data_IF_504612321962
#
_entry.id   IF_504612321962
#
_cell.length_a   1.000
_cell.length_b   1.000
_cell.length_c   1.000
_cell.angle_alpha   90.00
_cell.angle_beta   90.00
_cell.angle_gamma   90.00
#
_symmetry.space_group_name_H-M   'P 1'
#
loop_
_entity.id
_entity.type
_entity.pdbx_description
1 polymer ?
#
# COMPACT_ATOMS: atom_id res chain seq x y z
N UNK A 1 -14.78 -42.49 -13.64
CA UNK A 1 -15.57 -41.89 -15.26
C UNK A 1 -15.05 -42.64 -16.20
N UNK A 2 -15.57 -43.40 -17.11
CA UNK A 2 -15.35 -44.65 -18.25
C UNK A 2 -14.45 -44.23 -19.23
N UNK A 3 -14.49 -42.85 -19.13
CA UNK A 3 -14.00 -41.83 -19.86
C UNK A 3 -11.92 -41.79 -20.17
N UNK A 4 -11.36 -41.80 -18.67
CA UNK A 4 -10.26 -41.81 -18.02
C UNK A 4 -9.61 -43.37 -18.10
N UNK A 5 -10.38 -43.97 -18.42
CA UNK A 5 -9.38 -45.56 -18.35
C UNK A 5 -8.43 -46.06 -19.11
N UNK A 6 -8.24 -45.08 -20.80
CA UNK A 6 -7.53 -44.97 -21.60
C UNK A 6 -6.83 -43.86 -21.43
N UNK A 7 -6.05 -43.23 -20.76
CA UNK A 7 -5.44 -42.14 -20.68
C UNK A 7 -4.29 -43.32 -19.87
N UNK A 8 -2.97 -42.95 -20.52
CA UNK A 8 -2.03 -43.07 -20.12
C UNK A 8 -0.81 -42.34 -19.31
N UNK A 9 -1.01 -41.95 -18.16
CA UNK A 9 -0.61 -41.40 -16.71
C UNK A 9 0.81 -40.70 -17.34
N UNK A 10 1.82 -41.24 -17.35
CA UNK A 10 3.45 -41.52 -17.90
C UNK A 10 2.95 -40.38 -19.55
N UNK A 11 2.76 -40.94 -20.78
CA UNK A 11 2.59 -40.22 -21.62
C UNK A 11 2.21 -38.90 -21.68
N UNK A 12 0.93 -38.30 -20.52
CA UNK A 12 0.11 -37.51 -20.11
C UNK A 12 1.19 -36.37 -19.31
N UNK A 13 2.18 -36.76 -18.80
CA UNK A 13 3.26 -36.05 -18.37
C UNK A 13 4.33 -35.70 -18.97
N UNK A 14 4.44 -36.33 -20.31
CA UNK A 14 5.58 -36.23 -20.97
C UNK A 14 5.25 -34.91 -22.05
N UNK A 15 3.85 -35.63 -22.39
CA UNK A 15 3.52 -34.54 -23.35
C UNK A 15 2.38 -33.52 -23.01
N UNK A 16 2.72 -33.25 -21.35
CA UNK A 16 1.62 -32.19 -21.12
C UNK A 16 1.69 -30.81 -21.20
N UNK A 17 3.46 -30.48 -21.51
CA UNK A 17 3.36 -28.98 -22.34
C UNK A 17 2.93 -28.83 -23.40
N UNK A 18 3.00 -29.81 -24.63
CA UNK A 18 2.68 -29.62 -26.02
C UNK A 18 0.96 -29.87 -26.34
N UNK A 19 0.31 -30.32 -25.03
CA UNK A 19 -1.21 -30.28 -25.17
C UNK A 19 -1.60 -28.95 -24.62
N UNK A 20 -0.50 -28.30 -23.73
CA UNK A 20 -1.23 -27.29 -23.01
C UNK A 20 -0.78 -25.78 -23.21
N UNK A 21 0.28 -26.27 -24.85
CA UNK A 21 1.05 -25.10 -25.60
C UNK A 21 -0.37 -24.33 -26.29
N UNK A 22 -1.50 -24.59 -26.45
CA UNK A 22 -2.25 -23.35 -26.97
C UNK A 22 -3.71 -23.26 -25.93
N UNK A 23 -3.30 -23.31 -24.55
CA UNK A 23 -4.40 -22.91 -23.77
C UNK A 23 -4.67 -21.56 -23.75
N UNK A 24 -5.44 -20.92 -23.46
CA UNK A 24 -6.02 -19.81 -23.44
C UNK A 24 -5.15 -18.92 -21.91
N UNK A 25 -5.05 -19.98 -21.02
CA UNK A 25 -4.50 -19.82 -19.48
C UNK A 25 -3.02 -19.89 -19.77
N UNK A 26 -2.62 -19.98 -20.99
CA UNK A 26 -1.06 -20.25 -20.63
C UNK A 26 -0.97 -18.63 -21.64
N UNK A 27 -2.10 -18.12 -22.35
CA UNK A 27 -0.98 -17.36 -23.00
C UNK A 27 -1.53 -15.56 -21.91
N UNK A 28 -1.89 -15.73 -20.73
CA UNK A 28 -1.46 -15.02 -19.57
C UNK A 28 -0.68 -14.99 -18.78
N UNK A 29 0.54 -16.02 -18.76
CA UNK A 29 1.45 -16.65 -17.94
C UNK A 29 2.99 -16.22 -19.33
N UNK A 30 3.21 -15.83 -19.96
CA UNK A 30 4.07 -16.31 -21.34
C UNK A 30 5.12 -14.79 -20.28
N UNK A 31 6.03 -15.74 -19.46
CA UNK A 31 6.85 -14.65 -19.20
C UNK A 31 8.09 -14.43 -20.44
N UNK A 32 8.53 -13.08 -20.62
CA UNK A 32 9.15 -13.67 -21.60
C UNK A 32 11.00 -14.36 -22.03
N UNK A 33 11.03 -14.96 -22.73
CA UNK A 33 11.74 -16.09 -23.32
C UNK A 33 13.10 -15.80 -22.55
N UNK A 34 13.49 -16.57 -21.51
CA UNK A 34 14.72 -16.39 -20.69
C UNK A 34 15.23 -18.27 -20.84
N UNK A 35 15.91 -18.57 -21.93
CA UNK A 35 16.46 -19.56 -22.11
C UNK A 35 17.19 -19.94 -20.97
N UNK A 36 16.82 -21.65 -20.32
CA UNK A 36 17.60 -21.98 -19.40
C UNK A 36 19.10 -22.34 -20.12
N UNK A 37 20.37 -21.83 -19.75
CA UNK A 37 21.14 -22.30 -20.14
C UNK A 37 21.81 -22.04 -18.43
N UNK A 38 22.37 -23.12 -18.04
CA UNK A 38 23.31 -23.08 -16.46
C UNK A 38 23.67 -21.81 -15.93
N UNK A 39 22.92 -22.15 -14.64
CA UNK A 39 23.35 -20.83 -13.53
C UNK A 39 24.44 -21.83 -13.13
N UNK A 40 25.74 -22.21 -13.48
CA UNK A 40 26.62 -22.21 -12.45
C UNK A 40 27.46 -20.90 -12.76
N UNK A 41 27.48 -19.98 -11.69
CA UNK A 41 28.45 -18.75 -10.82
C UNK A 41 28.82 -17.90 -11.78
N UNK A 42 28.31 -16.75 -12.92
CA UNK A 42 28.74 -15.71 -12.85
C UNK A 42 28.04 -14.62 -12.58
N UNK A 43 28.20 -13.66 -11.99
CA UNK A 43 27.57 -12.54 -11.73
C UNK A 43 27.63 -11.64 -12.69
N UNK A 44 26.30 -11.27 -12.93
CA UNK A 44 25.83 -10.37 -14.05
C UNK A 44 26.50 -9.19 -13.85
N UNK A 45 27.94 -8.67 -14.39
CA UNK A 45 28.52 -7.67 -14.24
C UNK A 45 27.77 -6.53 -14.57
N UNK A 46 27.28 -5.96 -13.72
CA UNK A 46 26.47 -4.48 -13.58
C UNK A 46 25.16 -4.37 -12.63
N UNK A 47 24.91 -5.00 -12.09
CA UNK A 47 23.56 -4.85 -11.65
C UNK A 47 24.13 -4.68 -9.78
N UNK A 48 23.64 -4.29 -9.44
CA UNK A 48 24.31 -3.46 -7.80
C UNK A 48 23.61 -5.07 -6.82
N UNK A 49 24.27 -5.77 -5.79
CA UNK A 49 23.34 -6.49 -5.52
C UNK A 49 22.69 -5.86 -4.40
N UNK A 50 23.16 -4.62 -3.93
CA UNK A 50 22.11 -3.70 -3.35
C UNK A 50 21.04 -3.18 -3.82
N UNK A 51 21.23 -3.10 -4.74
CA UNK A 51 19.51 -2.77 -5.80
C UNK A 51 18.82 -4.24 -5.99
N UNK A 52 19.16 -5.30 -6.12
CA UNK A 52 18.34 -6.35 -6.29
C UNK A 52 17.67 -6.47 -4.67
N UNK A 53 18.26 -6.14 -3.54
CA UNK A 53 17.99 -6.68 -2.07
C UNK A 53 17.22 -5.70 -1.22
N UNK A 54 17.67 -3.90 -2.05
CA UNK A 54 17.26 -3.47 -0.73
C UNK A 54 16.71 -2.20 -2.30
N UNK A 55 16.00 -1.05 -1.13
CA UNK A 55 15.30 0.27 -1.68
C UNK A 55 15.64 1.09 -1.37
N UNK A 56 16.41 2.04 -1.72
CA UNK A 56 16.78 3.13 -1.90
C UNK A 56 16.06 4.39 -1.52
N UNK A 57 15.84 4.65 0.05
CA UNK A 57 14.99 5.64 0.34
C UNK A 57 15.19 7.08 0.53
N UNK A 58 16.42 7.08 0.40
CA UNK A 58 16.91 8.60 -0.11
C UNK A 58 16.50 8.95 -1.97
N UNK A 59 16.53 7.95 -2.45
CA UNK A 59 16.20 8.27 -3.95
C UNK A 59 14.50 8.50 -3.94
N UNK A 60 13.62 7.54 -3.35
CA UNK A 60 12.67 7.91 -3.14
C UNK A 60 12.29 8.89 -2.76
N UNK A 61 12.86 9.41 -1.98
CA UNK A 61 12.71 10.86 -1.30
C UNK A 61 12.74 12.18 -2.17
N UNK A 62 13.87 11.82 -2.83
CA UNK A 62 14.82 12.84 -3.85
C UNK A 62 13.13 12.62 -5.33
N UNK A 63 12.36 11.49 -5.32
CA UNK A 63 11.86 11.15 -6.34
C UNK A 63 10.52 11.87 -6.12
N UNK A 64 10.30 12.14 -4.85
CA UNK A 64 8.85 12.71 -4.41
C UNK A 64 7.66 11.60 -4.19
N UNK A 65 8.08 10.11 -3.92
CA UNK A 65 7.67 9.30 -3.69
C UNK A 65 7.44 8.59 -2.17
N UNK A 66 7.86 9.40 -1.30
CA UNK A 66 7.55 10.03 0.21
C UNK A 66 6.78 10.71 0.70
N UNK A 67 5.70 10.36 1.19
CA UNK A 67 4.56 11.40 1.64
C UNK A 67 5.45 12.20 2.86
N UNK A 68 5.01 13.95 3.16
CA UNK A 68 5.09 14.36 4.33
C UNK A 68 5.38 13.94 5.43
N UNK A 69 6.47 13.66 6.25
CA UNK A 69 6.31 13.15 7.80
C UNK A 69 6.54 14.42 8.63
N UNK A 70 5.02 14.38 9.47
CA UNK A 70 4.89 15.38 10.27
C UNK A 70 4.80 14.88 12.20
N UNK A 71 5.06 15.57 12.96
CA UNK A 71 5.24 15.22 14.28
C UNK A 71 5.93 13.84 15.09
N UNK A 72 7.00 14.11 14.00
CA UNK A 72 8.33 12.87 14.51
C UNK A 72 9.55 13.44 14.40
N UNK A 73 9.78 14.77 15.36
CA UNK A 73 10.75 15.61 14.97
C UNK A 73 12.08 15.38 15.92
N UNK A 74 11.37 14.76 17.48
CA UNK A 74 11.96 14.91 18.11
C UNK A 74 12.73 13.32 18.14
N UNK A 75 12.06 12.15 17.53
CA UNK A 75 12.97 11.07 16.99
C UNK A 75 13.47 10.77 16.08
N UNK A 76 13.41 11.42 15.15
CA UNK A 76 14.41 11.94 14.06
C UNK A 76 15.37 13.08 14.32
N UNK A 77 14.91 13.66 15.46
CA UNK A 77 16.84 14.51 15.88
C UNK A 77 17.25 13.19 16.55
N UNK A 78 16.80 12.42 17.37
CA UNK A 78 17.63 11.76 18.54
C UNK A 78 18.45 10.26 17.37
N UNK A 79 17.39 9.92 16.25
CA UNK A 79 17.81 9.10 15.55
C UNK A 79 19.48 9.57 14.97
N UNK A 80 19.40 11.07 14.78
CA UNK A 80 20.71 11.72 14.06
C UNK A 80 21.77 11.89 15.08
N UNK A 81 21.47 12.12 16.21
CA UNK A 81 22.32 12.03 17.53
C UNK A 81 22.95 11.36 17.73
N UNK A 82 22.13 10.13 17.54
CA UNK A 82 22.84 8.98 17.90
C UNK A 82 24.10 7.96 16.63
N UNK A 83 23.42 8.54 15.40
CA UNK A 83 24.23 8.43 14.01
C UNK A 83 25.91 9.17 14.38
N UNK A 84 25.26 10.71 14.60
CA UNK A 84 27.08 11.21 15.02
C UNK A 84 27.75 10.58 15.80
N UNK A 85 27.62 9.78 16.74
CA UNK A 85 28.22 9.33 17.96
C UNK A 85 29.64 8.03 17.45
N UNK A 86 30.30 8.14 18.25
CA UNK A 86 31.90 7.27 17.78
C UNK A 86 31.41 6.04 18.41
N UNK A 87 30.33 5.56 18.70
CA UNK A 87 30.27 4.35 19.97
C UNK A 87 28.86 4.44 19.63
N UNK A 88 28.03 3.13 20.28
CA UNK A 88 26.65 2.65 20.20
C UNK A 88 25.79 3.80 18.69
N UNK A 89 25.91 3.77 17.51
CA UNK A 89 26.26 4.69 16.87
C UNK A 89 24.68 4.29 15.88
N UNK A 90 24.62 3.05 16.04
CA UNK A 90 23.45 2.55 15.10
C UNK A 90 21.95 2.67 16.37
N UNK A 91 20.93 3.71 15.60
CA UNK A 91 19.55 3.06 16.32
C UNK A 91 18.77 2.56 16.24
N UNK A 92 17.92 2.23 16.87
CA UNK A 92 17.22 1.10 17.03
C UNK A 92 15.87 1.59 17.69
N UNK A 93 14.94 1.96 16.45
CA UNK A 93 13.16 2.15 16.97
C UNK A 93 12.90 0.93 17.55
N UNK A 94 12.06 1.23 18.44
CA UNK A 94 11.26 -0.18 19.43
C UNK A 94 9.93 0.79 20.05
N UNK A 95 8.90 0.17 19.39
CA UNK A 95 7.32 0.65 19.63
C UNK A 95 6.79 -0.20 19.16
N UNK A 96 5.26 -0.44 19.39
CA UNK A 96 4.53 -1.45 19.01
C UNK A 96 3.79 -1.04 17.15
N UNK A 97 3.12 -1.61 16.94
CA UNK A 97 2.98 -1.88 15.47
C UNK A 97 1.66 -0.67 15.25
N UNK A 98 2.16 -0.22 13.98
CA UNK A 98 1.21 0.92 14.10
C UNK A 98 1.62 2.53 14.51
N UNK A 99 3.02 2.12 15.51
CA UNK A 99 2.86 3.87 15.71
C UNK A 99 3.83 4.42 14.89
N UNK A 100 4.30 3.71 13.46
CA UNK A 100 5.07 4.68 13.06
C UNK A 100 6.72 4.73 12.35
N UNK A 101 6.63 3.57 12.92
CA UNK A 101 8.63 3.41 12.73
C UNK A 101 9.15 3.73 11.86
N UNK A 102 8.22 3.23 10.59
CA UNK A 102 8.94 3.48 9.30
C UNK A 102 9.10 4.55 9.17
N UNK A 103 7.58 5.37 9.26
CA UNK A 103 7.52 6.91 8.91
C UNK A 103 8.44 8.09 9.18
N UNK A 104 8.92 7.70 10.76
CA UNK A 104 9.95 8.07 11.34
C UNK A 104 11.20 7.47 10.41
N UNK A 105 11.71 6.65 9.62
CA UNK A 105 12.67 6.61 9.17
C UNK A 105 12.73 7.23 7.22
N UNK A 106 11.33 7.20 6.99
CA UNK A 106 11.43 8.04 5.80
C UNK A 106 11.38 9.43 6.16
N UNK A 107 11.16 9.83 7.20
CA UNK A 107 11.24 11.24 7.94
C UNK A 107 12.68 11.70 7.85
N UNK A 108 13.47 10.76 8.18
CA UNK A 108 15.09 11.23 7.91
C UNK A 108 15.71 11.29 6.21
N UNK A 109 15.13 9.66 5.66
CA UNK A 109 15.27 10.32 4.41
C UNK A 109 14.92 11.72 3.64
N UNK A 110 14.08 12.16 3.91
CA UNK A 110 13.47 13.67 3.56
C UNK A 110 14.27 14.60 3.88
N UNK A 111 14.43 14.79 5.38
CA UNK A 111 15.61 16.06 6.01
C UNK A 111 16.85 15.47 5.38
N UNK A 112 17.42 14.27 5.09
CA UNK A 112 18.89 14.05 4.10
C UNK A 112 18.95 14.57 2.95
N UNK A 113 17.73 14.63 2.06
CA UNK A 113 17.35 14.95 0.73
C UNK A 113 17.65 16.41 0.84
N UNK A 114 17.00 17.29 1.87
CA UNK A 114 16.74 18.82 2.20
C UNK A 114 17.97 19.13 2.95
N UNK A 115 19.09 18.51 2.98
CA UNK A 115 19.78 18.79 3.39
C UNK A 115 19.80 19.73 4.94
N UNK A 116 19.16 19.39 5.53
CA UNK A 116 18.43 19.64 7.21
C UNK A 116 18.98 18.38 8.31
N UNK A 117 20.47 18.12 7.96
CA UNK A 117 21.22 16.86 8.74
C UNK A 117 22.58 18.24 8.57
N UNK A 118 23.09 17.24 9.74
CA UNK A 118 24.84 17.38 9.41
C UNK A 118 25.68 16.74 8.71
N UNK A 119 27.09 17.92 8.21
CA UNK A 119 27.43 17.91 7.35
C UNK A 119 27.66 16.45 6.69
N UNK A 120 28.08 15.41 7.57
CA UNK A 120 28.60 13.90 7.60
C UNK A 120 27.61 13.12 6.85
N UNK A 121 25.98 13.59 7.42
CA UNK A 121 24.58 12.79 6.45
C UNK A 121 24.41 13.25 5.48
N UNK A 122 24.88 14.71 4.83
CA UNK A 122 24.05 14.25 3.55
C UNK A 122 24.69 14.24 2.46
N UNK A 123 25.67 13.43 2.32
CA UNK A 123 25.59 12.07 1.09
C UNK A 123 25.59 10.96 1.49
N UNK A 124 24.74 10.64 2.57
CA UNK A 124 24.49 9.18 2.68
C UNK A 124 23.04 8.81 1.87
N UNK A 125 23.37 7.97 1.61
CA UNK A 125 22.48 6.39 1.00
C UNK A 125 21.88 6.04 2.55
N UNK A 126 20.37 5.93 2.19
CA UNK A 126 19.78 5.13 3.37
C UNK A 126 18.68 4.18 2.72
N UNK A 127 19.21 2.77 2.65
CA UNK A 127 18.64 1.97 2.22
C UNK A 127 17.85 1.07 2.98
N UNK A 128 16.75 0.87 2.19
CA UNK A 128 15.52 0.33 3.46
C UNK A 128 16.28 -1.67 3.26
N UNK A 129 16.60 -2.82 3.84
CA UNK A 129 16.90 -4.35 3.35
C UNK A 129 15.19 -4.90 3.41
N UNK A 130 15.23 -5.69 2.52
CA UNK A 130 14.25 -6.42 2.28
C UNK A 130 14.49 -7.79 2.43
N UNK A 131 14.23 -8.40 3.64
CA UNK A 131 14.37 -9.64 4.36
C UNK A 131 13.64 -10.85 3.39
N UNK A 132 12.45 -10.09 3.03
CA UNK A 132 11.88 -11.33 2.40
C UNK A 132 12.01 -11.35 0.72
N UNK A 133 12.72 -10.67 -0.14
CA UNK A 133 13.66 -11.09 -1.04
C UNK A 133 15.15 -11.63 -0.86
N UNK A 134 15.65 -11.75 0.29
CA UNK A 134 16.44 -12.49 0.41
C UNK A 134 16.09 -13.56 1.12
N UNK A 135 15.45 -14.15 1.34
CA UNK A 135 14.40 -15.51 2.26
C UNK A 135 13.85 -15.92 0.28
N UNK A 136 13.50 -15.31 -0.25
CA UNK A 136 12.86 -15.76 -1.03
C UNK A 136 13.79 -16.69 -1.83
N UNK A 137 13.04 -18.13 -2.47
CA UNK A 137 14.10 -18.71 -3.24
C UNK A 137 15.51 -19.59 -2.55
N UNK A 138 15.77 -19.15 -1.64
CA UNK A 138 16.30 -19.64 -0.71
C UNK A 138 16.28 -20.80 -0.07
N UNK A 139 15.60 -21.90 -1.21
CA UNK A 139 15.66 -23.31 -0.48
C UNK A 139 16.61 -24.32 -0.41
N UNK A 140 17.84 -23.31 -0.17
CA UNK A 140 19.15 -24.36 -0.15
C UNK A 140 20.15 -23.38 1.22
N UNK A 141 20.45 -24.02 2.41
CA UNK A 141 20.78 -23.69 3.33
C UNK A 141 22.00 -23.10 2.77
N UNK A 142 22.70 -22.00 3.60
CA UNK A 142 23.47 -21.09 2.90
C UNK A 142 23.39 -20.01 2.30
N UNK A 143 21.88 -20.07 1.23
CA UNK A 143 22.27 -19.17 0.18
C UNK A 143 21.70 -17.76 0.45
N UNK A 144 20.66 -17.76 1.72
CA UNK A 144 20.52 -16.70 2.56
C UNK A 144 21.43 -16.03 2.77
N UNK A 145 22.04 -16.67 3.97
CA UNK A 145 23.43 -16.01 4.17
C UNK A 145 24.22 -15.35 3.35
N UNK A 146 25.04 -16.14 2.34
CA UNK A 146 25.79 -15.75 0.82
C UNK A 146 24.87 -14.49 0.35
N UNK A 147 23.54 -13.79 0.29
CA UNK A 147 23.23 -12.89 0.00
C UNK A 147 23.13 -11.58 0.36
N UNK A 148 22.92 -12.05 2.40
CA UNK A 148 23.44 -11.15 3.29
C UNK A 148 24.86 -10.50 2.83
N UNK A 149 25.30 -11.35 3.17
CA UNK A 149 26.81 -11.04 3.11
C UNK A 149 27.35 -10.40 1.76
N UNK A 150 26.97 -10.57 0.53
CA UNK A 150 27.59 -10.04 -0.29
C UNK A 150 26.78 -8.31 -0.56
N UNK A 151 25.36 -8.51 0.35
CA UNK A 151 24.92 -6.73 0.65
C UNK A 151 25.89 -6.32 1.58
N UNK A 152 25.87 -6.99 2.64
CA UNK A 152 27.29 -6.47 3.40
C UNK A 152 28.71 -5.80 3.38
N UNK A 153 29.12 -6.61 2.49
CA UNK A 153 30.05 -6.42 1.71
C UNK A 153 30.31 -5.14 0.86
N UNK A 154 29.14 -5.48 -0.14
CA UNK A 154 28.91 -4.05 -0.81
C UNK A 154 28.49 -2.77 -0.03
N UNK A 155 27.83 -2.66 0.72
CA UNK A 155 27.97 -1.57 1.84
C UNK A 155 29.21 -1.25 2.19
N UNK A 156 30.08 -1.67 2.98
CA UNK A 156 31.25 -1.84 3.15
C UNK A 156 32.55 -1.42 1.96
N UNK A 157 32.26 -1.60 0.80
CA UNK A 157 33.15 -1.20 -0.07
C UNK A 157 32.78 -0.02 -1.22
N UNK A 158 31.20 0.45 -0.62
CA UNK A 158 30.53 1.57 -1.65
C UNK A 158 30.87 3.00 -1.33
N UNK A 159 31.75 3.63 -2.20
CA UNK A 159 32.27 4.84 -2.07
C UNK A 159 31.65 6.13 -1.36
N UNK A 160 30.05 5.64 -1.55
CA UNK A 160 29.14 6.28 -0.83
C UNK A 160 28.66 5.84 0.40
N UNK A 161 28.84 6.79 1.60
CA UNK A 161 28.20 6.33 2.74
C UNK A 161 26.71 5.26 2.74
N UNK A 162 26.99 4.30 3.43
CA UNK A 162 25.27 3.21 3.11
C UNK A 162 24.84 3.98 4.74
N UNK A 163 23.75 4.09 5.11
CA UNK A 163 22.82 3.24 6.45
C UNK A 163 21.89 2.18 5.63
N UNK A 164 21.82 1.16 6.57
CA UNK A 164 21.24 -0.19 6.09
C UNK A 164 19.91 -0.02 7.12
N UNK A 165 18.47 0.18 6.95
CA UNK A 165 17.61 -0.21 7.48
C UNK A 165 17.04 -1.28 7.36
N UNK A 166 16.89 -1.80 8.53
CA UNK A 166 16.24 -3.59 8.85
C UNK A 166 14.73 -3.31 10.01
N UNK A 167 14.11 -3.21 9.14
CA UNK A 167 12.74 -3.47 9.62
C UNK A 167 12.63 -4.91 9.94
N UNK A 168 12.37 -4.78 11.42
CA UNK A 168 11.47 -6.08 12.17
C UNK A 168 12.89 -6.82 12.38
N UNK A 169 13.64 -6.38 12.80
CA UNK A 169 15.29 -6.99 13.05
C UNK A 169 15.05 -8.00 13.51
N UNK A 170 14.39 -7.79 14.15
CA UNK A 170 14.22 -9.25 15.34
C UNK A 170 14.25 -10.43 13.95
N UNK A 171 13.58 -10.28 13.61
CA UNK A 171 14.03 -11.99 12.40
C UNK A 171 15.13 -12.30 11.97
N UNK A 172 15.83 -11.50 12.37
CA UNK A 172 17.27 -11.46 11.50
C UNK A 172 18.13 -12.23 13.01
N UNK A 173 17.57 -11.65 14.00
CA UNK A 173 18.32 -11.92 15.06
C UNK A 173 18.30 -13.14 16.21
N UNK A 174 16.88 -13.14 16.20
CA UNK A 174 16.14 -13.73 17.33
C UNK A 174 15.73 -15.50 16.79
N UNK A 175 15.66 -15.80 15.37
CA UNK A 175 15.28 -16.80 15.08
C UNK A 175 16.15 -17.69 15.25
N UNK A 176 16.65 -18.37 16.58
CA UNK A 176 17.27 -19.34 17.33
C UNK A 176 16.63 -20.58 17.12
N UNK A 177 15.30 -20.74 16.24
CA UNK A 177 14.26 -22.30 16.38
C UNK A 177 13.79 -22.04 14.47
N UNK A 178 13.64 -21.56 13.78
CA UNK A 178 13.67 -22.32 12.45
C UNK A 178 14.85 -22.43 11.59
N UNK A 179 15.32 -23.47 11.34
CA UNK A 179 16.09 -23.76 10.69
C UNK A 179 17.15 -22.67 9.52
N UNK A 180 18.15 -21.90 9.73
CA UNK A 180 18.81 -20.78 8.77
C UNK A 180 18.76 -19.70 9.28
N UNK A 181 17.60 -19.05 9.92
CA UNK A 181 18.07 -17.64 10.44
C UNK A 181 19.11 -17.43 11.55
N UNK A 182 19.65 -18.44 12.36
CA UNK A 182 20.78 -18.44 13.52
C UNK A 182 21.79 -17.79 12.90
N UNK A 183 22.52 -18.37 11.50
CA UNK A 183 23.36 -17.82 10.64
C UNK A 183 23.73 -16.20 10.45
N UNK A 184 22.20 -15.39 9.88
CA UNK A 184 22.13 -14.11 9.97
C UNK A 184 23.02 -13.33 11.19
N UNK A 185 22.28 -14.03 12.67
CA UNK A 185 23.07 -12.64 13.39
C UNK A 185 24.38 -13.08 13.55
N UNK A 186 25.05 -14.03 13.40
CA UNK A 186 26.66 -13.93 13.23
C UNK A 186 27.40 -13.41 11.98
N UNK A 187 26.92 -13.18 11.34
CA UNK A 187 27.12 -12.75 9.80
C UNK A 187 27.11 -10.67 10.37
N UNK A 188 25.72 -10.29 11.18
CA UNK A 188 25.73 -8.98 11.22
C UNK A 188 26.18 -8.22 12.29
N UNK A 189 26.50 -9.59 13.66
CA UNK A 189 27.52 -9.34 14.80
C UNK A 189 28.76 -8.54 14.58
N UNK A 190 29.81 -9.15 13.65
CA UNK A 190 31.09 -8.77 13.28
C UNK A 190 31.05 -7.94 12.31
N UNK A 191 30.48 -7.45 11.33
CA UNK A 191 30.11 -5.94 10.76
C UNK A 191 29.32 -4.89 12.07
N UNK A 192 29.16 -4.89 12.86
CA UNK A 192 28.40 -4.11 13.65
C UNK A 192 29.70 -3.89 14.25
N UNK A 193 30.32 -4.95 14.97
CA UNK A 193 31.70 -4.61 16.18
C UNK A 193 32.70 -4.11 15.52
N UNK A 194 32.71 -4.29 14.11
CA UNK A 194 33.93 -3.22 13.40
C UNK A 194 33.08 -1.70 13.64
N UNK A 195 32.23 -1.61 13.30
CA UNK A 195 32.11 -0.42 12.74
C UNK A 195 32.07 0.00 11.20
N UNK A 196 32.05 -1.42 10.42
CA UNK A 196 32.11 -1.46 9.00
C UNK A 196 30.45 -1.16 8.70
N UNK A 197 29.17 -1.51 9.54
CA UNK A 197 28.19 -1.22 9.30
C UNK A 197 27.22 -0.33 9.92
N UNK A 198 26.85 0.70 9.26
CA UNK A 198 25.85 1.55 10.07
C UNK A 198 24.35 1.10 9.33
N UNK A 199 23.67 0.72 11.12
CA UNK A 199 22.60 -0.09 10.71
C UNK A 199 21.57 0.75 11.78
N UNK A 200 20.34 1.04 11.01
CA UNK A 200 19.19 1.48 11.62
C UNK A 200 18.43 0.44 11.98
N UNK A 201 17.74 0.33 12.85
CA UNK A 201 16.42 -1.14 12.90
C UNK A 201 15.56 -1.00 13.78
N UNK A 202 14.55 -1.77 13.29
CA UNK A 202 12.86 -1.03 13.68
C UNK A 202 12.69 -2.57 14.98
N UNK A 203 11.83 -2.74 15.74
CA UNK A 203 10.99 -3.73 15.78
C UNK A 203 9.86 -3.16 17.34
N UNK A 204 9.42 -4.35 17.75
CA UNK A 204 8.84 -3.90 18.87
C UNK A 204 9.19 -4.16 20.38
N UNK A 205 8.44 -3.51 21.34
CA UNK A 205 9.10 -3.64 22.05
C UNK A 205 9.12 -4.78 23.13
N UNK A 206 8.69 -5.82 22.93
CA UNK A 206 8.13 -7.43 23.14
C UNK A 206 9.36 -7.89 22.61
N UNK A 207 9.40 -7.96 21.39
CA UNK A 207 11.00 -8.42 20.32
C UNK A 207 11.85 -8.26 20.68
N UNK A 208 12.39 -6.55 21.15
CA UNK A 208 13.56 -6.72 21.67
C UNK A 208 14.07 -6.99 23.10
N UNK A 209 13.05 -6.96 23.82
CA UNK A 209 13.03 -7.79 25.34
C UNK A 209 13.29 -9.04 24.68
N UNK A 210 12.82 -9.68 24.49
CA UNK A 210 12.84 -11.29 23.72
C UNK A 210 14.68 -11.68 22.78
N UNK A 211 14.82 -10.95 22.49
CA UNK A 211 15.96 -10.99 21.26
C UNK A 211 17.25 -10.50 21.57
N UNK A 212 17.04 -8.99 21.37
CA UNK A 212 17.86 -8.51 21.32
C UNK A 212 18.83 -7.94 23.26
N UNK A 213 17.88 -7.35 23.86
CA UNK A 213 18.52 -7.18 24.95
C UNK A 213 19.18 -8.15 25.48
N UNK A 214 19.14 -9.37 25.51
CA UNK A 214 19.88 -10.44 26.33
C UNK A 214 21.25 -10.78 25.32
N UNK A 215 21.33 -10.16 24.37
CA UNK A 215 22.82 -9.80 23.90
C UNK A 215 23.57 -9.04 23.73
N UNK A 216 24.87 -9.34 24.75
CA UNK A 216 25.14 -8.25 25.25
C UNK A 216 25.76 -7.30 24.36
N UNK A 217 26.60 -8.14 23.13
CA UNK A 217 27.12 -7.57 22.13
C UNK A 217 26.60 -6.74 21.18
N UNK A 218 25.12 -7.37 20.74
CA UNK A 218 24.08 -6.29 20.21
C UNK A 218 23.90 -5.10 21.51
N UNK A 219 23.55 -5.34 22.43
CA UNK A 219 23.41 -3.76 23.30
C UNK A 219 24.04 -2.78 23.54
N UNK A 220 25.68 -3.36 23.21
CA UNK A 220 26.60 -2.36 23.33
C UNK A 220 26.95 -1.76 22.10
N UNK A 221 25.71 -1.86 20.63
CA UNK A 221 26.16 -1.24 19.79
C UNK A 221 24.78 -0.83 19.01
N UNK A 222 23.62 -0.87 19.33
CA UNK A 222 22.26 -0.57 19.55
C UNK A 222 22.06 0.44 20.41
N UNK A 223 21.29 1.77 20.05
CA UNK A 223 20.90 2.60 21.25
C UNK A 223 19.25 2.68 20.91
N UNK A 224 18.62 2.75 21.42
CA UNK A 224 17.35 2.63 21.91
C UNK A 224 16.35 3.96 21.65
N UNK A 225 15.51 3.74 20.86
CA UNK A 225 14.96 5.31 20.14
C UNK A 225 13.30 4.55 20.93
N UNK A 226 12.82 4.61 21.69
CA UNK A 226 11.09 4.58 21.81
C UNK A 226 10.52 5.41 20.59
N UNK A 227 9.45 5.07 20.12
CA UNK A 227 8.63 5.18 19.39
C UNK A 227 7.30 5.32 19.78
N UNK A 228 6.56 6.02 20.97
CA UNK A 228 5.61 5.91 21.60
C UNK A 228 3.93 6.02 20.60
N UNK A 229 3.01 5.53 20.97
CA UNK A 229 1.62 6.31 20.35
C UNK A 229 1.83 7.65 20.14
N UNK A 230 1.06 8.45 19.51
CA UNK A 230 1.09 10.07 19.75
C UNK A 230 -0.37 9.93 20.19
N UNK A 231 -0.40 11.42 20.92
CA UNK A 231 -0.95 11.90 20.91
C UNK A 231 -2.54 12.31 20.02
N UNK A 232 -3.69 12.68 20.55
CA UNK A 232 -4.51 12.42 19.25
C UNK A 232 -4.06 13.91 18.68
N UNK A 233 -3.89 15.13 19.12
CA UNK A 233 -3.18 16.28 18.64
C UNK A 233 -2.38 15.70 17.18
N UNK A 234 -1.56 15.03 18.39
CA UNK A 234 -0.12 14.64 16.97
C UNK A 234 -0.13 13.97 16.08
N UNK A 235 -0.93 13.06 16.29
CA UNK A 235 -2.10 11.89 15.33
C UNK A 235 -2.79 12.92 14.10
N UNK A 236 -3.96 14.19 14.75
CA UNK A 236 -4.40 14.78 13.77
C UNK A 236 -3.31 15.56 12.52
N UNK A 237 -2.24 16.45 13.42
CA UNK A 237 -1.34 16.83 12.79
C UNK A 237 -0.66 15.69 11.65
N UNK A 238 -0.14 14.70 12.36
CA UNK A 238 0.10 13.00 10.98
C UNK A 238 -0.89 13.13 9.91
N UNK A 239 -1.60 12.95 10.37
CA UNK A 239 -3.13 12.74 9.08
C UNK A 239 -3.52 13.77 8.34
N UNK A 240 -3.26 15.21 8.79
CA UNK A 240 -3.11 16.32 7.84
C UNK A 240 -2.44 16.28 7.05
N UNK A 241 -1.12 15.83 7.30
CA UNK A 241 0.27 15.74 6.09
C UNK A 241 -0.32 14.53 5.15
N UNK A 242 -1.40 13.76 5.43
CA UNK A 242 -1.59 12.60 4.50
C UNK A 242 -2.78 13.11 3.59
N UNK A 243 -3.52 14.46 3.97
CA UNK A 243 -4.53 14.23 3.44
C UNK A 243 -4.59 14.33 1.82
N UNK A 244 -3.58 15.09 1.30
CA UNK A 244 -3.58 15.37 -0.29
C UNK A 244 -3.36 14.03 -1.04
N UNK A 245 -2.34 13.48 -0.37
CA UNK A 245 -2.26 11.71 -1.13
C UNK A 245 -3.56 11.18 -1.41
N UNK A 246 -4.31 11.53 -0.34
CA UNK A 246 -5.63 10.28 0.00
C UNK A 246 -6.27 11.37 -0.84
N UNK A 247 -6.48 12.10 -1.25
CA UNK A 247 -7.26 12.68 -2.14
C UNK A 247 -7.08 12.77 -3.50
N UNK A 248 -5.91 12.56 -3.75
CA UNK A 248 -5.57 12.42 -5.37
C UNK A 248 -5.39 10.92 -5.50
N UNK A 249 -5.58 10.04 -4.63
CA UNK A 249 -5.77 8.40 -4.71
C UNK A 249 -7.30 8.34 -5.30
N UNK A 250 -7.61 8.81 -4.38
CA UNK A 250 -8.90 8.03 -3.91
C UNK A 250 -10.31 9.40 -5.06
N UNK A 251 -9.80 10.22 -5.36
CA UNK A 251 -10.62 11.55 -5.81
C UNK A 251 -12.02 12.16 -5.38
N UNK A 252 -12.17 12.20 -3.69
CA UNK A 252 -12.45 12.31 -2.85
C UNK A 252 -12.03 13.39 -2.24
N UNK A 253 -13.03 14.31 -2.13
CA UNK A 253 -12.43 15.28 -1.25
C UNK A 253 -12.32 15.44 0.05
N UNK A 254 -11.58 15.17 1.57
CA UNK A 254 -11.51 15.40 2.52
C UNK A 254 -11.14 16.39 3.55
N UNK A 255 -13.11 16.84 3.97
CA UNK A 255 -12.94 17.92 5.07
C UNK A 255 -11.86 17.40 6.48
N UNK A 256 -11.33 18.85 7.15
CA UNK A 256 -10.63 18.68 8.61
C UNK A 256 -11.66 17.76 9.48
N UNK A 257 -13.08 18.21 9.24
CA UNK A 257 -13.68 17.53 10.37
C UNK A 257 -13.84 15.83 9.83
N UNK A 258 -13.76 15.04 9.13
CA UNK A 258 -13.54 14.07 8.65
C UNK A 258 -11.86 13.40 9.25
N UNK A 259 -11.33 14.28 9.47
CA UNK A 259 -10.25 14.19 9.50
C UNK A 259 -9.64 14.04 11.20
N UNK A 260 -10.24 15.31 11.62
CA UNK A 260 -10.85 14.54 13.20
C UNK A 260 -11.48 14.12 13.60
N UNK A 261 -12.77 13.46 13.07
CA UNK A 261 -13.39 12.32 13.45
C UNK A 261 -13.01 11.34 13.53
N UNK A 262 -11.78 11.17 12.60
CA UNK A 262 -10.96 9.65 11.96
C UNK A 262 -9.67 9.46 13.38
N UNK A 263 -9.48 10.29 14.03
CA UNK A 263 -8.62 10.33 14.93
C UNK A 263 -9.08 10.06 16.52
N UNK A 264 -9.67 10.77 16.32
CA UNK A 264 -10.93 10.53 17.44
C UNK A 264 -12.02 9.04 17.76
N UNK A 265 -12.79 8.87 16.56
CA UNK A 265 -13.58 7.75 16.53
C UNK A 265 -12.23 6.34 16.40
N UNK A 266 -11.29 6.22 15.65
CA UNK A 266 -10.50 5.17 15.69
C UNK A 266 -9.89 5.31 17.37
N UNK A 267 -9.30 5.90 18.27
CA UNK A 267 -9.26 6.44 19.23
C UNK A 267 -10.00 5.62 19.91
N UNK A 268 -11.24 5.65 20.13
CA UNK A 268 -12.65 5.55 21.07
C UNK A 268 -12.76 4.08 20.85
N UNK A 269 -13.00 3.62 20.05
CA UNK A 269 -13.59 2.38 19.18
C UNK A 269 -12.57 1.09 18.60
N UNK A 270 -11.10 1.33 18.12
CA UNK A 270 -10.64 0.63 17.86
C UNK A 270 -8.90 0.45 18.92
N UNK A 271 -9.15 -0.11 20.33
CA UNK A 271 -8.69 0.11 21.13
C UNK A 271 -6.81 -1.41 20.42
N UNK A 272 -7.58 -2.31 19.75
CA UNK A 272 -6.13 -3.32 19.54
C UNK A 272 -5.48 -2.84 18.65
N UNK A 273 -5.37 -1.58 18.08
CA UNK A 273 -4.30 -0.77 16.71
C UNK A 273 -3.82 0.58 17.76
N UNK A 274 -3.00 0.95 17.27
CA UNK A 274 -2.02 2.24 17.59
C UNK A 274 -2.45 2.66 16.40
N UNK A 275 -2.42 4.41 17.11
CA UNK A 275 -2.38 5.63 16.23
C UNK A 275 -0.96 5.73 15.56
N UNK A 276 -0.48 6.38 14.65
CA UNK A 276 -1.71 6.98 13.10
C UNK A 276 -2.33 5.99 12.59
N UNK A 277 -1.80 4.67 12.44
CA UNK A 277 -1.99 3.69 11.44
C UNK A 277 -3.53 3.48 11.73
N UNK A 278 -4.91 3.57 12.75
CA UNK A 278 -5.32 2.73 12.74
C UNK A 278 -6.75 3.86 12.38
N UNK A 279 -6.16 5.02 12.23
CA UNK A 279 -7.29 6.59 12.15
C UNK A 279 -6.62 6.34 10.26
N UNK A 280 -5.31 6.55 10.05
CA UNK A 280 -5.16 6.60 8.42
C UNK A 280 -6.27 5.33 7.74
N UNK A 281 -6.11 4.17 8.38
CA UNK A 281 -6.89 2.99 8.01
C UNK A 281 -8.27 3.32 7.96
N UNK A 282 -8.97 4.32 9.06
CA UNK A 282 -10.35 4.00 8.89
C UNK A 282 -10.85 5.24 7.34
N UNK A 283 -9.60 6.42 7.75
CA UNK A 283 -9.91 7.29 6.45
C UNK A 283 -9.65 6.36 5.59
N UNK A 284 -8.95 5.84 4.63
CA UNK A 284 -8.80 5.26 3.42
C UNK A 284 -9.98 4.36 3.21
N UNK A 285 -10.70 3.58 4.22
CA UNK A 285 -11.36 2.70 3.90
C UNK A 285 -12.92 3.87 3.84
N UNK A 286 -12.99 5.11 3.97
CA UNK A 286 -13.92 5.76 3.97
C UNK A 286 -13.98 6.34 2.87
N UNK A 287 -12.91 6.83 2.26
CA UNK A 287 -12.70 6.86 1.02
C UNK A 287 -12.81 6.35 -0.31
N UNK A 288 -12.65 5.32 0.31
CA UNK A 288 -12.84 4.08 -0.36
C UNK A 288 -14.42 3.70 -1.05
N UNK A 289 -14.80 3.86 0.56
CA UNK A 289 -16.52 3.67 0.00
C UNK A 289 -16.94 4.88 -0.27
N UNK A 290 -16.74 5.84 -0.35
CA UNK A 290 -17.39 7.13 -0.60
C UNK A 290 -16.97 6.72 -2.56
N UNK A 291 -15.71 6.91 -2.73
CA UNK A 291 -15.22 7.00 -4.18
C UNK A 291 -16.07 5.31 -4.91
N UNK A 292 -16.32 4.36 -4.35
CA UNK A 292 -17.11 3.62 -4.85
C UNK A 292 -18.42 4.04 -4.79
N UNK A 293 -19.29 4.18 -4.17
CA UNK A 293 -20.52 5.12 -4.37
C UNK A 293 -21.17 6.14 -4.85
N UNK A 294 -19.71 6.81 -5.39
CA UNK A 294 -19.95 8.00 -6.46
C UNK A 294 -20.27 6.92 -8.20
N UNK A 295 -19.69 6.16 -8.06
CA UNK A 295 -19.69 5.07 -9.78
C UNK A 295 -20.66 4.24 -9.33
N UNK A 296 -21.20 3.73 -8.33
CA UNK A 296 -22.06 2.42 -8.24
C UNK A 296 -23.54 2.82 -8.36
N UNK A 297 -23.99 1.69 -9.35
CA UNK A 297 -25.22 1.68 -9.65
C UNK A 297 -26.50 1.80 -8.43
N UNK A 298 -27.97 2.75 -8.37
CA UNK A 298 -28.12 2.69 -6.64
C UNK A 298 -28.89 1.16 -6.51
N UNK A 299 -28.98 1.04 -5.49
CA UNK A 299 -29.55 -0.25 -4.96
C UNK A 299 -30.89 -0.56 -5.39
N UNK A 300 -31.59 1.00 -5.62
CA UNK A 300 -32.93 0.60 -5.92
C UNK A 300 -33.16 0.52 -7.59
N UNK A 301 -32.26 1.28 -8.60
CA UNK A 301 -32.17 0.68 -9.64
C UNK A 301 -31.85 -0.73 -9.91
N UNK A 302 -31.06 -1.50 -9.14
CA UNK A 302 -30.35 -2.80 -9.16
C UNK A 302 -31.75 -3.85 -8.77
N UNK A 303 -32.50 -3.51 -7.13
CA UNK A 303 -33.69 -4.51 -7.23
C UNK A 303 -34.74 -4.17 -8.25
N UNK A 304 -35.00 -3.06 -8.92
CA UNK A 304 -36.22 -2.89 -10.14
C UNK A 304 -35.68 -3.46 -11.09
N UNK A 305 -34.31 -4.10 -11.42
CA UNK A 305 -33.79 -4.62 -12.46
C UNK A 305 -34.22 -6.07 -12.26
N UNK A 306 -33.80 -6.31 -11.33
CA UNK A 306 -33.75 -7.83 -10.42
C UNK A 306 -35.19 -8.47 -10.48
N UNK A 307 -36.05 -7.38 -9.91
CA UNK A 307 -37.80 -7.36 -9.92
C UNK A 307 -38.20 -7.71 -11.29
N UNK A 308 -37.74 -7.33 -12.21
CA UNK A 308 -37.95 -6.91 -13.58
C UNK A 308 -38.04 -8.59 -14.52
N UNK A 309 -36.44 -9.03 -14.12
CA UNK A 309 -35.91 -10.62 -14.45
C UNK A 309 -36.75 -11.53 -13.54
N UNK A 310 -37.55 -11.49 -12.21
CA UNK A 310 -37.73 -12.31 -11.73
C UNK A 310 -39.07 -12.29 -12.23
N UNK A 311 -40.14 -11.58 -12.49
CA UNK A 311 -40.99 -11.34 -13.55
C UNK A 311 -40.98 -11.75 -14.95
N UNK A 312 -40.01 -11.35 -15.59
CA UNK A 312 -40.13 -12.40 -17.28
C UNK A 312 -40.02 -13.42 -17.08
N UNK A 313 -39.62 -13.73 -16.01
CA UNK A 313 -39.13 -15.58 -15.61
C UNK A 313 -40.76 -16.23 -15.32
N UNK A 314 -41.47 -15.55 -14.59
CA UNK A 314 -43.03 -15.88 -14.35
C UNK A 314 -43.53 -16.08 -15.03
N UNK A 315 -43.48 -14.32 -16.31
CA UNK A 315 -44.24 -14.37 -17.54
C UNK A 315 -44.15 -15.68 -18.31
N UNK A 316 -42.73 -15.94 -19.01
CA UNK A 316 -42.66 -17.25 -19.54
C UNK A 316 -43.44 -18.51 -19.05
N UNK A 317 -43.57 -18.91 -17.48
CA UNK A 317 -43.86 -19.78 -17.10
C UNK A 317 -45.17 -19.95 -17.24
N UNK A 318 -45.79 -18.69 -16.65
CA UNK A 318 -47.75 -18.51 -16.91
C UNK A 318 -47.79 -18.49 -18.52
N UNK A 319 -47.19 -18.12 -19.14
CA UNK A 319 -47.54 -18.15 -20.78
C UNK A 319 -47.59 -19.76 -21.31
N UNK A 320 -46.91 -20.59 -20.93
CA UNK A 320 -46.55 -21.82 -21.29
C UNK A 320 -47.56 -22.73 -20.44
N UNK A 321 -48.06 -22.48 -19.12
CA UNK A 321 -49.10 -22.80 -18.38
C UNK A 321 -50.45 -22.71 -19.48
N UNK A 322 -50.81 -21.28 -19.50
CA UNK A 322 -51.66 -20.85 -20.67
C UNK A 322 -51.74 -21.74 -21.75
N UNK A 323 -50.84 -21.76 -22.51
CA UNK A 323 -50.85 -22.63 -23.85
C UNK A 323 -51.08 -24.18 -23.76
N UNK A 324 -51.20 -25.41 -22.72
CA UNK A 324 -51.01 -26.05 -22.16
C UNK A 324 -52.78 -26.48 -21.90
N UNK A 325 -53.40 -25.47 -21.49
CA UNK A 325 -54.21 -24.96 -20.75
C UNK A 325 -54.87 -25.42 -19.47
N UNK A 326 -53.64 -25.10 -18.54
CA UNK A 326 -53.27 -25.33 -17.21
C UNK A 326 -53.27 -23.59 -16.51
N UNK A 327 -54.42 -23.47 -15.83
CA UNK A 327 -53.68 -22.20 -15.16
C UNK A 327 -54.85 -20.71 -15.30
N UNK A 328 -54.47 -20.00 -14.65
CA UNK A 328 -55.90 -18.88 -14.67
C UNK A 328 -54.90 -18.05 -16.02
N UNK A 329 -55.83 -18.01 -17.27
CA UNK A 329 -55.59 -17.30 -18.52
C UNK A 329 -55.27 -15.76 -18.07
N UNK A 330 -55.90 -15.20 -16.72
CA UNK A 330 -55.68 -14.08 -16.56
C UNK A 330 -54.33 -13.63 -16.37
N UNK A 331 -53.37 -14.20 -15.26
CA UNK A 331 -52.32 -14.32 -14.84
C UNK A 331 -50.93 -13.67 -15.90
N UNK A 332 -50.99 -13.76 -17.24
CA UNK A 332 -49.91 -13.36 -17.83
C UNK A 332 -50.03 -12.14 -18.76
N UNK A 333 -51.24 -11.18 -18.91
CA UNK A 333 -51.72 -9.84 -18.67
C UNK A 333 -51.69 -9.24 -17.13
N UNK A 334 -51.78 -9.61 -16.26
CA UNK A 334 -51.08 -9.02 -14.89
C UNK A 334 -50.30 -8.81 -14.36
N UNK A 335 -49.36 -10.01 -15.02
CA UNK A 335 -47.52 -10.23 -15.28
C UNK A 335 -47.16 -8.39 -15.84
N UNK A 336 -47.42 -8.70 -17.44
CA UNK A 336 -47.38 -7.56 -18.19
C UNK A 336 -47.36 -6.30 -17.73
N UNK A 337 -48.41 -6.07 -17.04
CA UNK A 337 -49.26 -4.78 -16.33
C UNK A 337 -48.27 -4.01 -15.55
N UNK A 338 -47.50 -5.46 -14.52
CA UNK A 338 -46.88 -5.02 -13.62
C UNK A 338 -45.22 -4.92 -14.06
N UNK A 339 -44.51 -5.30 -15.61
CA UNK A 339 -43.36 -5.46 -16.00
C UNK A 339 -43.69 -4.33 -16.44
N UNK A 340 -44.47 -3.55 -17.52
CA UNK A 340 -44.86 -2.55 -17.94
C UNK A 340 -44.91 -0.83 -16.53
N UNK A 341 -45.36 -1.46 -15.71
CA UNK A 341 -45.24 -0.01 -14.70
C UNK A 341 -43.80 -0.32 -13.99
N UNK A 342 -43.10 -1.73 -14.09
CA UNK A 342 -41.88 -1.73 -13.39
C UNK A 342 -40.69 -1.24 -14.29
N UNK A 343 -40.46 -1.01 -15.95
CA UNK A 343 -39.97 -0.39 -16.08
C UNK A 343 -39.84 1.15 -16.80
N UNK A 344 -41.30 1.69 -16.67
CA UNK A 344 -41.23 2.66 -16.20
C UNK A 344 -40.64 3.36 -15.18
N UNK A 345 -40.47 2.81 -14.08
CA UNK A 345 -40.01 2.95 -12.68
C UNK A 345 -38.45 2.99 -13.05
N UNK A 346 -37.94 1.76 -13.48
CA UNK A 346 -36.64 1.85 -14.14
C UNK A 346 -36.25 3.14 -14.55
N UNK A 347 -36.72 3.47 -16.04
CA UNK A 347 -36.50 4.54 -16.82
C UNK A 347 -36.18 5.92 -15.80
N UNK A 348 -37.18 6.12 -14.71
CA UNK A 348 -37.39 7.15 -14.60
C UNK A 348 -36.35 6.97 -13.24
N UNK A 349 -36.07 5.99 -12.47
CA UNK A 349 -34.84 6.02 -11.63
C UNK A 349 -33.28 6.13 -12.57
N UNK A 350 -33.27 5.61 -13.63
CA UNK A 350 -31.96 5.27 -14.26
C UNK A 350 -32.01 6.99 -14.74
N UNK A 351 -32.68 7.49 -15.22
CA UNK A 351 -32.46 8.92 -15.57
C UNK A 351 -32.08 9.80 -14.63
N UNK A 352 -33.13 9.88 -13.36
CA UNK A 352 -32.52 10.79 -11.97
C UNK A 352 -31.00 10.38 -11.47
N UNK A 353 -30.35 8.88 -11.76
CA UNK A 353 -28.96 8.65 -11.04
C UNK A 353 -27.89 9.36 -12.49
N UNK A 354 -28.55 9.06 -14.24
CA UNK A 354 -28.00 9.93 -15.04
C UNK A 354 -28.10 11.38 -14.62
N UNK A 355 -28.73 12.53 -13.99
CA UNK A 355 -28.30 13.41 -13.82
C UNK A 355 -28.19 13.65 -12.61
N UNK A 356 -27.54 12.87 -11.57
CA UNK A 356 -26.89 12.67 -10.04
C UNK A 356 -25.45 12.45 -10.67
N UNK A 357 -24.77 11.93 -11.52
CA UNK A 357 -23.92 11.32 -12.10
C UNK A 357 -23.34 12.57 -12.75
N UNK A 358 -24.02 13.54 -13.63
CA UNK A 358 -23.45 14.84 -14.52
C UNK A 358 -23.19 15.65 -13.60
N UNK A 359 -24.03 15.82 -12.28
CA UNK A 359 -23.65 16.87 -11.67
C UNK A 359 -22.23 16.63 -10.45
N UNK A 360 -22.48 15.19 -10.07
CA UNK A 360 -21.14 14.91 -9.64
C UNK A 360 -19.61 15.18 -10.18
N UNK A 361 -19.58 14.73 -11.42
CA UNK A 361 -18.70 15.05 -12.55
C UNK A 361 -18.28 16.07 -12.58
N UNK A 362 -19.23 16.99 -12.84
CA UNK A 362 -19.38 18.49 -12.96
C UNK A 362 -18.66 18.84 -11.90
N UNK A 363 -18.70 18.95 -10.67
CA UNK A 363 -18.08 19.28 -8.83
C UNK A 363 -16.95 19.01 -9.25
N UNK A 364 -16.94 17.39 -9.51
CA UNK A 364 -15.43 17.06 -9.52
C UNK A 364 -14.19 18.06 -10.45
N UNK A 365 -14.95 18.36 -11.40
CA UNK A 365 -13.93 18.96 -12.64
C UNK A 365 -13.76 20.50 -12.13
N UNK A 366 -14.58 20.93 -11.75
CA UNK A 366 -14.65 22.77 -11.06
C UNK A 366 -14.19 22.28 -9.79
N UNK A 367 -13.85 21.11 -8.99
CA UNK A 367 -12.93 21.41 -7.95
C UNK A 367 -11.51 21.25 -8.51
N UNK A 368 -11.43 20.43 -9.40
CA UNK A 368 -9.86 20.23 -9.72
C UNK A 368 -9.34 21.43 -10.30
N UNK A 369 -10.22 22.24 -11.13
CA UNK A 369 -9.95 23.27 -11.57
C UNK A 369 -9.53 24.72 -10.56
N UNK A 370 -10.22 24.57 -9.50
CA UNK A 370 -9.76 25.51 -8.41
C UNK A 370 -8.60 25.20 -7.88
N UNK A 371 -8.02 23.37 -7.65
CA UNK A 371 -7.07 23.43 -6.69
C UNK A 371 -5.80 23.23 -7.93
N UNK A 372 -6.03 23.79 -9.59
CA UNK A 372 -4.67 24.15 -9.84
C UNK A 372 -4.44 25.63 -10.20
N UNK A 373 -5.54 26.38 -10.14
CA UNK A 373 -5.39 27.53 -10.29
C UNK A 373 -4.73 28.18 -8.96
N UNK A 374 -4.79 27.53 -7.90
CA UNK A 374 -4.18 27.83 -6.45
C UNK A 374 -2.98 27.44 -6.38
N UNK A 375 -2.55 26.16 -7.03
CA UNK A 375 -1.15 25.62 -6.82
C UNK A 375 -0.07 26.53 -7.90
N UNK A 376 -0.38 27.32 -8.58
CA UNK A 376 0.22 28.36 -9.82
C UNK A 376 0.41 29.48 -9.34
N UNK A 377 1.90 29.86 -8.85
CA UNK A 377 2.36 31.04 -8.24
C UNK A 377 1.51 32.12 -9.76
N UNK A 378 0.91 33.12 -9.17
CA UNK A 378 0.58 34.37 -9.62
C UNK A 378 1.31 34.82 -10.54
N UNK A 379 2.20 34.59 -11.21
CA UNK A 379 2.95 35.53 -12.43
C UNK A 379 1.79 36.65 -13.09
N UNK A 380 2.26 37.76 -12.93
CA UNK A 380 1.27 39.24 -13.45
C UNK A 380 1.20 38.76 -14.63
N UNK A 381 1.28 38.05 -15.81
CA UNK A 381 1.52 38.33 -17.04
C UNK A 381 0.31 37.38 -18.03
N UNK A 382 -0.51 36.23 -16.88
CA UNK A 382 -0.97 35.45 -17.81
C UNK A 382 -2.59 35.78 -17.63
N UNK A 383 -3.21 35.68 -19.39
CA UNK A 383 -4.40 36.23 -18.95
C UNK A 383 -5.17 35.15 -18.34
N UNK A 384 -5.85 36.07 -17.82
CA UNK A 384 -6.95 35.47 -16.43
C UNK A 384 -7.40 34.44 -16.89
N UNK A 385 -7.52 32.90 -16.50
CA UNK A 385 -8.55 31.81 -16.44
C UNK A 385 -9.56 32.71 -15.44
N UNK A 386 -10.78 31.80 -15.41
CA UNK A 386 -11.97 31.95 -14.89
C UNK A 386 -12.02 32.22 -13.26
N UNK A 387 -12.84 33.61 -13.46
CA UNK A 387 -12.42 33.76 -12.08
C UNK A 387 -12.57 33.31 -10.74
N UNK A 388 -11.85 32.68 -9.74
CA UNK A 388 -11.91 31.66 -8.46
C UNK A 388 -12.85 31.83 -8.03
N UNK A 389 -13.69 33.00 -7.82
CA UNK A 389 -15.28 33.67 -7.28
C UNK A 389 -16.07 32.96 -7.81
N UNK A 390 -16.03 33.29 -8.91
CA UNK A 390 -16.81 32.68 -10.28
C UNK A 390 -17.06 31.13 -9.98
N UNK A 391 -15.99 30.20 -9.96
CA UNK A 391 -16.16 29.09 -9.76
C UNK A 391 -16.39 28.42 -8.80
N UNK A 392 -16.37 28.92 -7.41
CA UNK A 392 -16.84 29.02 -6.04
C UNK A 392 -18.35 29.47 -5.96
N UNK A 393 -18.57 30.43 -6.77
CA UNK A 393 -19.92 30.55 -6.62
C UNK A 393 -20.67 29.22 -7.71
N UNK A 394 -20.46 28.97 -8.33
CA UNK A 394 -20.65 28.06 -9.41
C UNK A 394 -21.03 26.35 -8.01
N UNK A 395 -20.02 26.40 -8.10
CA UNK A 395 -20.07 24.63 -6.83
C UNK A 395 -20.63 25.11 -5.83
N UNK A 396 -21.12 26.31 -5.53
CA UNK A 396 -22.20 26.46 -4.36
C UNK A 396 -23.70 26.56 -4.85
N UNK A 397 -23.74 26.76 -5.93
CA UNK A 397 -25.29 26.25 -6.44
C UNK A 397 -25.40 25.06 -6.99
N UNK A 398 -24.23 24.55 -7.45
CA UNK A 398 -24.51 22.73 -7.55
C UNK A 398 -24.91 21.79 -6.72
N UNK A 399 -24.10 22.66 -5.41
CA UNK A 399 -24.03 21.52 -4.17
C UNK A 399 -25.60 21.60 -3.54
N UNK A 400 -26.69 22.89 -4.11
CA UNK A 400 -27.69 22.94 -3.57
C UNK A 400 -28.87 21.93 -4.43
N UNK A 401 -28.43 21.78 -5.96
CA UNK A 401 -29.50 20.91 -6.53
C UNK A 401 -29.07 19.54 -5.63
#
# INVERSE_FOLDING_TARGET
>A
SPQFEHINADLLMEQFAAITAHSAENAQDAPAESSAENVSGAARSGESVLAQYAQDLTARARNGEIDPVAGRDEEIRQIIDILMRRRQNNPLLTGEAGVGKTAVVEGLALRIVAGDVPPQLRDVKLCLLDIGMLQAGAGVKGEFEKRLQAVIDEVQSSPTPIILFIDEIHTLIGAGGAQGTGDAANLLKPALARGQLRTLGATTWSEYKKSIEKDPALTRRFQVVQVHEPSEDKALLMLRSTVSPLEQHHRVLLLDEAVDAAVRLSHRYIPARQLPDKAVALLDTACARVAVSQHAEPAQVEDCRHRIDALQIELDIARREAKVGIGDPLRPQEIEAQLTALRQELEQLTERWQQELALIQEIITLRAQLHQQEAEPADEETQAGPDADALRAQLGELQQQ
#
